data_IF_272278471310
#
_entry.id   IF_272278471310
#
_cell.length_a   1.000
_cell.length_b   1.000
_cell.length_c   1.000
_cell.angle_alpha   90.00
_cell.angle_beta   90.00
_cell.angle_gamma   90.00
#
_symmetry.space_group_name_H-M   'P 1'
#
loop_
_entity.id
_entity.type
_entity.pdbx_description
1 polymer ?
#
# COMPACT_ATOMS: atom_id res chain seq x y z
N UNK A 1 -11.15 8.66 13.72
CA UNK A 1 -10.20 9.57 14.91
C UNK A 1 -9.53 8.66 15.76
N UNK A 2 -8.80 7.34 15.76
CA UNK A 2 -7.63 7.03 16.08
C UNK A 2 -6.23 6.68 14.71
N UNK A 3 -6.88 6.55 13.35
CA UNK A 3 -6.42 6.72 12.50
C UNK A 3 -5.99 7.79 11.98
N UNK A 4 -6.52 8.75 12.41
CA UNK A 4 -6.51 10.20 12.18
C UNK A 4 -4.89 10.79 12.66
N UNK A 5 -4.91 9.91 14.24
CA UNK A 5 -3.85 10.36 15.11
C UNK A 5 -2.84 9.58 14.80
N UNK A 6 -2.61 8.23 14.64
CA UNK A 6 -1.72 7.06 14.28
C UNK A 6 -0.83 7.21 13.25
N UNK A 7 -1.89 7.89 11.95
CA UNK A 7 -1.50 8.19 10.73
C UNK A 7 -0.11 8.63 10.65
N UNK A 8 -0.22 10.46 10.88
CA UNK A 8 0.96 11.43 10.95
C UNK A 8 2.06 10.26 11.73
N UNK A 9 1.67 9.93 12.66
CA UNK A 9 2.97 9.13 13.72
C UNK A 9 3.80 7.56 12.42
N UNK A 10 2.55 6.92 11.81
CA UNK A 10 3.20 5.99 11.27
C UNK A 10 4.19 6.37 9.75
N UNK A 11 3.64 7.24 9.70
CA UNK A 11 4.61 7.51 8.38
C UNK A 11 6.30 8.24 8.74
N UNK A 12 5.69 8.21 9.74
CA UNK A 12 7.49 8.89 10.62
C UNK A 12 8.49 7.77 10.67
N UNK A 13 8.48 6.50 10.31
CA UNK A 13 8.88 5.42 10.78
C UNK A 13 9.29 4.92 12.27
N UNK A 14 9.00 6.02 13.17
CA UNK A 14 8.87 6.09 14.79
C UNK A 14 8.30 5.41 15.32
N UNK A 15 7.34 5.32 15.68
CA UNK A 15 5.86 5.04 15.72
C UNK A 15 5.59 3.47 15.46
N UNK A 16 5.77 2.63 16.35
CA UNK A 16 5.48 1.04 16.58
C UNK A 16 4.35 0.66 17.48
N UNK A 17 3.48 0.70 16.33
CA UNK A 17 1.91 0.02 17.28
C UNK A 17 2.36 -1.67 18.06
N UNK A 18 1.80 -1.45 19.08
CA UNK A 18 1.77 -3.64 19.46
C UNK A 18 0.24 -3.78 19.86
N UNK A 19 0.41 -4.43 20.07
CA UNK A 19 -1.48 -5.75 19.80
C UNK A 19 -0.78 -6.54 20.85
N UNK A 20 -1.96 -7.10 21.61
CA UNK A 20 -1.48 -8.35 23.13
C UNK A 20 -1.82 -9.19 22.49
N UNK A 21 -1.03 -10.64 22.71
CA UNK A 21 -0.68 -11.86 22.05
C UNK A 21 -1.91 -12.94 22.40
N UNK A 22 -2.91 -12.84 23.36
CA UNK A 22 -3.81 -13.34 23.79
C UNK A 22 -5.27 -12.20 24.10
N UNK A 23 -6.07 -12.61 23.57
CA UNK A 23 -7.20 -12.43 23.61
C UNK A 23 -7.94 -11.74 24.75
N UNK A 24 -7.64 -12.71 25.63
CA UNK A 24 -7.98 -12.65 27.76
C UNK A 24 -7.28 -12.44 28.69
N UNK A 25 -6.35 -11.80 27.77
CA UNK A 25 -5.20 -10.95 28.73
C UNK A 25 -5.98 -9.34 29.16
N UNK A 26 -7.04 -9.20 28.74
CA UNK A 26 -7.76 -7.91 29.00
C UNK A 26 -8.73 -7.72 30.47
N UNK A 27 -7.28 -7.77 31.33
CA UNK A 27 -7.97 -7.13 32.72
C UNK A 27 -7.26 -5.91 32.64
N UNK A 28 -6.64 -5.17 32.03
CA UNK A 28 -6.04 -3.48 31.73
C UNK A 28 -7.04 -2.53 30.92
N UNK A 29 -7.87 -2.32 32.31
CA UNK A 29 -8.89 -1.17 32.51
C UNK A 29 -7.69 0.08 32.53
N UNK A 30 -6.59 -0.38 32.99
CA UNK A 30 -5.37 1.21 32.86
C UNK A 30 -4.90 1.64 31.77
N UNK A 31 -5.20 2.35 31.00
CA UNK A 31 -4.73 3.04 30.28
C UNK A 31 -3.74 3.86 30.53
N UNK A 32 -2.48 4.04 30.26
CA UNK A 32 -1.39 5.11 30.69
C UNK A 32 -0.43 5.64 29.63
N UNK A 33 -0.23 6.46 29.84
CA UNK A 33 0.95 7.58 29.09
C UNK A 33 2.12 8.14 29.28
N UNK A 34 3.27 7.51 29.16
CA UNK A 34 4.51 7.77 29.84
C UNK A 34 5.66 8.52 29.14
N UNK A 35 5.47 9.84 29.14
CA UNK A 35 6.61 10.66 28.58
C UNK A 35 7.89 10.63 29.73
N UNK A 36 9.05 9.73 29.09
CA UNK A 36 10.13 10.18 30.34
C UNK A 36 10.98 11.52 30.22
N UNK A 37 11.33 11.54 31.70
CA UNK A 37 11.65 13.10 31.88
C UNK A 37 10.72 14.05 32.17
N UNK A 38 9.28 13.94 32.01
CA UNK A 38 8.45 15.13 32.01
C UNK A 38 7.34 14.55 32.66
N UNK A 39 6.94 13.02 32.48
CA UNK A 39 5.91 12.58 33.31
C UNK A 39 4.97 11.61 32.89
N UNK A 40 4.02 10.87 33.71
CA UNK A 40 2.90 10.34 33.28
C UNK A 40 1.59 10.27 34.11
N UNK A 41 0.69 9.87 33.09
CA UNK A 41 -0.77 9.94 33.23
C UNK A 41 -1.12 8.48 33.28
N UNK A 42 -1.63 8.16 34.29
CA UNK A 42 -2.49 6.73 34.87
C UNK A 42 -3.90 7.13 34.45
N UNK A 43 -4.44 6.97 33.75
CA UNK A 43 -6.13 6.78 33.53
C UNK A 43 -6.91 5.91 34.40
N UNK A 44 -8.28 6.02 34.80
CA UNK A 44 -8.77 5.11 35.29
C UNK A 44 -10.15 5.59 35.29
N UNK A 45 -10.96 4.20 34.51
CA UNK A 45 -12.51 4.41 34.36
C UNK A 45 -13.31 4.17 36.00
N UNK A 46 -13.84 5.06 36.56
CA UNK A 46 -14.98 4.65 37.56
C UNK A 46 -16.45 4.55 37.41
N UNK A 47 -16.63 4.98 35.76
CA UNK A 47 -18.27 4.21 35.70
C UNK A 47 -18.09 3.30 34.30
N UNK A 48 -18.63 2.16 34.55
CA UNK A 48 -18.92 1.26 33.23
C UNK A 48 -18.48 1.78 31.74
N UNK A 49 -18.40 1.66 30.96
CA UNK A 49 -18.15 1.46 29.17
C UNK A 49 -18.59 3.19 28.97
N UNK A 50 -18.01 4.37 29.97
CA UNK A 50 -17.20 5.32 30.10
C UNK A 50 -16.34 6.67 29.35
N UNK A 51 -15.43 5.07 29.41
CA UNK A 51 -14.35 5.50 29.27
C UNK A 51 -12.99 6.41 30.12
N UNK A 52 -11.83 6.68 30.36
CA UNK A 52 -11.44 6.97 31.18
C UNK A 52 -11.76 8.52 31.84
N UNK A 53 -12.36 8.50 33.03
CA UNK A 53 -13.04 9.91 33.31
C UNK A 53 -12.44 10.93 34.77
N UNK A 54 -10.87 9.79 35.12
CA UNK A 54 -10.21 10.06 36.12
C UNK A 54 -8.78 10.08 35.64
N UNK A 55 -7.88 10.78 36.22
CA UNK A 55 -6.45 10.31 36.24
C UNK A 55 -5.43 10.93 37.07
N UNK A 56 -4.52 10.01 37.38
CA UNK A 56 -3.23 10.14 38.39
C UNK A 56 -2.01 11.36 37.26
N UNK A 57 -1.65 12.24 37.67
CA UNK A 57 -0.63 12.74 36.85
C UNK A 57 0.53 12.44 37.55
N UNK A 58 1.65 12.15 37.61
CA UNK A 58 3.20 11.79 37.75
C UNK A 58 3.33 12.25 37.44
N UNK A 59 4.98 13.52 38.30
CA UNK A 59 5.67 14.12 37.70
C UNK A 59 7.51 14.10 38.66
N UNK A 60 7.02 13.05 39.75
CA UNK A 60 8.25 12.21 40.04
C UNK A 60 8.88 11.73 39.72
N UNK A 61 10.09 11.38 39.46
CA UNK A 61 11.11 10.59 38.57
C UNK A 61 10.80 9.45 38.78
N UNK A 62 10.87 8.74 40.11
CA UNK A 62 10.52 7.53 40.17
C UNK A 62 9.16 6.75 39.93
N UNK A 63 7.98 7.59 40.06
CA UNK A 63 6.75 7.00 39.54
C UNK A 63 7.01 6.90 38.11
N UNK A 64 7.69 7.59 37.63
CA UNK A 64 7.66 7.82 36.08
C UNK A 64 8.25 6.73 35.40
N UNK A 65 9.52 6.10 36.27
CA UNK A 65 10.45 5.03 36.13
C UNK A 65 9.79 3.82 36.33
N UNK A 66 8.63 4.08 37.14
CA UNK A 66 7.91 2.68 37.73
C UNK A 66 6.79 2.39 36.72
N UNK A 67 6.36 2.93 36.30
CA UNK A 67 5.21 3.42 35.15
C UNK A 67 5.77 2.93 33.41
N UNK A 68 7.24 3.18 33.45
CA UNK A 68 7.63 3.04 32.45
C UNK A 68 8.18 1.55 32.33
N UNK A 69 8.39 1.12 33.09
CA UNK A 69 8.82 -0.55 33.64
C UNK A 69 8.06 -1.11 33.26
N UNK A 70 7.10 -0.62 33.59
CA UNK A 70 5.46 -1.61 34.07
C UNK A 70 5.10 -1.57 32.42
N UNK A 71 5.81 -0.69 31.51
CA UNK A 71 5.03 -0.42 30.14
C UNK A 71 6.23 -1.49 29.61
N UNK A 72 7.40 -1.72 29.80
CA UNK A 72 8.56 -2.66 29.34
C UNK A 72 8.04 -3.79 29.54
N UNK A 73 7.67 -4.13 30.47
CA UNK A 73 7.08 -5.56 31.29
C UNK A 73 6.18 -5.91 30.59
N UNK A 74 5.09 -4.93 30.21
CA UNK A 74 3.98 -5.79 29.62
C UNK A 74 4.07 -5.80 27.75
N UNK A 75 4.65 -4.77 27.17
CA UNK A 75 5.34 -4.73 26.27
C UNK A 75 5.95 -6.52 25.85
N UNK A 76 6.98 -6.58 26.50
CA UNK A 76 8.06 -7.63 26.44
C UNK A 76 7.24 -9.17 26.47
N UNK A 77 6.53 -9.45 27.90
CA UNK A 77 5.59 -10.43 27.93
C UNK A 77 4.24 -11.21 27.41
N UNK A 78 3.52 -9.66 26.98
CA UNK A 78 1.98 -9.63 26.73
C UNK A 78 1.59 -9.47 25.22
N UNK A 79 2.71 -8.67 24.90
CA UNK A 79 2.48 -8.03 23.28
C UNK A 79 2.84 -8.30 22.26
N UNK A 80 3.11 -7.98 20.98
CA UNK A 80 3.68 -8.27 19.79
C UNK A 80 3.54 -7.13 18.86
N UNK A 81 4.37 -6.40 18.37
CA UNK A 81 4.69 -5.29 17.09
C UNK A 81 3.27 -5.69 16.07
N UNK A 82 2.49 -4.89 15.87
CA UNK A 82 1.49 -5.07 15.35
C UNK A 82 1.81 -4.73 13.31
N UNK A 83 2.81 -3.63 13.52
CA UNK A 83 4.13 -3.27 12.21
C UNK A 83 4.96 -4.00 11.94
N UNK A 84 5.39 -4.43 10.88
CA UNK A 84 6.84 -4.85 10.86
C UNK A 84 7.38 -3.58 9.76
N UNK A 85 8.29 -2.91 9.96
CA UNK A 85 8.71 -1.91 9.25
C UNK A 85 10.02 -2.52 8.13
N UNK A 86 10.15 -2.03 6.83
CA UNK A 86 11.09 -2.39 6.02
C UNK A 86 11.68 -0.75 5.59
N UNK A 87 13.23 -0.67 5.93
CA UNK A 87 14.33 0.31 6.01
C UNK A 87 14.84 0.39 4.77
N UNK A 88 15.47 1.58 3.96
CA UNK A 88 16.18 1.87 2.88
C UNK A 88 16.70 1.00 2.46
N UNK A 89 17.69 0.51 3.42
CA UNK A 89 18.74 -0.89 3.32
C UNK A 89 18.01 -1.88 3.22
N UNK A 90 16.68 -2.59 3.67
CA UNK A 90 15.71 -3.62 3.47
C UNK A 90 14.98 -3.71 2.29
N UNK A 91 15.20 -2.83 1.31
CA UNK A 91 14.19 -2.89 0.04
C UNK A 91 14.00 -4.59 -0.97
N UNK A 92 15.33 -4.48 -1.37
CA UNK A 92 15.18 -5.81 -1.71
C UNK A 92 14.44 -7.35 -0.97
N UNK A 93 15.09 -7.05 0.47
CA UNK A 93 14.12 -8.43 1.43
C UNK A 93 12.75 -7.98 1.50
N UNK A 94 12.33 -6.64 1.20
CA UNK A 94 10.56 -6.25 0.71
C UNK A 94 9.99 -6.70 -0.30
N UNK A 95 11.21 -6.35 -1.42
CA UNK A 95 10.81 -6.81 -3.00
C UNK A 95 10.51 -8.83 -3.02
N UNK A 96 11.41 -9.65 -2.16
CA UNK A 96 11.82 -10.68 -2.13
C UNK A 96 9.86 -11.29 -1.23
N UNK A 97 9.72 -10.32 -0.30
CA UNK A 97 9.04 -10.88 0.39
C UNK A 97 7.30 -10.26 0.17
N UNK A 98 7.50 -9.37 -0.45
CA UNK A 98 6.15 -8.48 -1.16
C UNK A 98 5.34 -9.87 -2.52
N UNK A 99 6.94 -10.97 -2.99
CA UNK A 99 6.76 -12.26 -3.89
C UNK A 99 6.15 -13.00 -3.65
N UNK A 100 6.57 -13.04 -2.46
CA UNK A 100 5.73 -14.31 -1.10
C UNK A 100 4.27 -14.49 -0.92
N UNK A 101 4.18 -13.42 -0.64
CA UNK A 101 2.88 -12.60 -0.59
C UNK A 101 1.63 -13.02 -1.60
N UNK A 102 2.81 -12.69 -2.56
CA UNK A 102 1.68 -12.90 -3.97
C UNK A 102 0.97 -14.15 -4.79
N UNK A 103 2.12 -15.07 -4.08
CA UNK A 103 2.12 -16.55 -4.30
C UNK A 103 1.18 -16.75 -2.99
N UNK A 104 1.19 -16.64 -2.10
CA UNK A 104 0.04 -16.77 -1.39
C UNK A 104 -1.61 -16.89 -2.18
N UNK A 105 -2.62 -17.86 -1.93
CA UNK A 105 -4.03 -18.06 -2.64
C UNK A 105 -4.48 -17.32 -2.04
N UNK A 106 -5.77 -17.00 -2.60
CA UNK A 106 -6.84 -16.20 -2.07
C UNK A 106 -6.55 -14.56 -2.61
N UNK A 107 -7.60 -13.94 -2.46
CA UNK A 107 -8.39 -12.46 -2.82
C UNK A 107 -7.26 -11.54 -2.67
N UNK A 108 -7.18 -10.68 -3.63
CA UNK A 108 -6.09 -9.14 -4.03
C UNK A 108 -7.34 -7.79 -3.98
N UNK A 109 -6.69 -7.17 -2.77
CA UNK A 109 -7.16 -5.74 -2.96
C UNK A 109 -5.69 -5.04 -3.17
N UNK A 110 -5.31 -4.14 -4.59
CA UNK A 110 -4.24 -3.56 -4.55
C UNK A 110 -5.05 -1.77 -5.01
N UNK A 111 -4.64 -0.63 -3.75
CA UNK A 111 -4.66 0.59 -4.25
C UNK A 111 -3.44 1.24 -4.72
N UNK A 112 -3.25 1.83 -5.57
CA UNK A 112 -1.94 2.94 -6.32
C UNK A 112 -2.24 4.00 -6.96
N UNK A 113 -1.87 4.83 -6.91
CA UNK A 113 -2.03 6.00 -7.98
C UNK A 113 -1.94 5.84 -9.39
N UNK A 114 -1.38 4.72 -9.63
CA UNK A 114 -0.56 4.41 -11.44
C UNK A 114 -1.58 2.86 -10.81
N UNK A 115 -1.73 2.27 -12.86
CA UNK A 115 -1.40 1.28 -13.35
C UNK A 115 -0.74 0.10 -12.07
N UNK A 116 -0.40 -1.33 -12.04
CA UNK A 116 0.47 -1.99 -11.64
C UNK A 116 0.87 -2.45 -12.54
N UNK A 117 2.65 -2.40 -11.81
CA UNK A 117 3.79 -3.04 -12.92
C UNK A 117 4.09 -3.60 -13.41
N UNK A 118 2.59 -5.12 -12.84
CA UNK A 118 2.46 -6.29 -13.30
C UNK A 118 1.49 -6.59 -14.66
N UNK A 119 0.82 -5.25 -15.17
CA UNK A 119 -0.02 -5.83 -16.31
C UNK A 119 1.20 -4.73 -17.29
N UNK A 120 2.37 -4.74 -17.01
CA UNK A 120 3.47 -3.98 -17.99
C UNK A 120 3.92 -5.32 -18.87
N UNK A 121 3.72 -5.35 -20.01
CA UNK A 121 4.81 -6.34 -21.45
C UNK A 121 6.04 -6.55 -20.46
N UNK A 122 6.37 -7.88 -20.67
CA UNK A 122 7.62 -7.88 -20.26
C UNK A 122 8.86 -7.15 -20.68
N UNK A 123 8.88 -7.24 -22.50
CA UNK A 123 9.53 -6.65 -22.90
C UNK A 123 9.64 -5.09 -22.79
N UNK A 124 8.64 -4.35 -22.30
CA UNK A 124 8.01 -3.27 -22.44
C UNK A 124 8.90 -2.93 -20.98
N UNK A 125 8.61 -3.47 -19.98
CA UNK A 125 9.73 -3.63 -18.74
C UNK A 125 10.96 -3.68 -19.00
N UNK A 126 11.16 -4.27 -19.65
CA UNK A 126 12.98 -4.29 -19.47
C UNK A 126 12.95 -3.44 -20.66
N UNK A 127 12.71 -2.93 -21.49
CA UNK A 127 13.04 -1.31 -22.33
C UNK A 127 13.17 -0.34 -21.03
N UNK A 128 11.91 -0.54 -19.92
CA UNK A 128 12.23 0.61 -19.17
C UNK A 128 13.12 0.20 -18.49
N UNK A 129 13.46 -0.37 -17.39
CA UNK A 129 14.39 -0.47 -16.61
C UNK A 129 15.87 -0.27 -17.22
N UNK A 130 15.98 -0.33 -18.68
CA UNK A 130 17.83 -0.12 -19.61
C UNK A 130 17.49 1.45 -19.27
N UNK A 131 16.55 2.27 -18.80
CA UNK A 131 16.60 3.33 -19.03
C UNK A 131 16.59 3.89 -17.59
N UNK A 132 16.61 3.39 -16.65
CA UNK A 132 17.43 3.33 -15.40
C UNK A 132 18.55 3.11 -15.07
N UNK A 133 19.36 4.09 -14.64
CA UNK A 133 20.94 4.05 -14.60
C UNK A 133 21.46 3.30 -13.71
N UNK A 134 21.24 1.92 -13.64
CA UNK A 134 21.25 0.89 -12.67
C UNK A 134 22.34 0.02 -12.90
N UNK A 135 22.74 -0.51 -11.78
CA UNK A 135 23.94 -1.45 -12.32
C UNK A 135 23.69 -3.06 -13.07
N UNK A 136 24.33 -3.83 -12.95
CA UNK A 136 23.65 -4.72 -14.26
C UNK A 136 22.76 -6.02 -12.89
N UNK A 137 23.78 -6.07 -11.63
CA UNK A 137 23.51 -6.42 -10.89
C UNK A 137 21.67 -6.27 -10.13
N UNK A 138 21.55 -4.87 -10.37
CA UNK A 138 20.35 -4.35 -10.19
C UNK A 138 19.19 -4.59 -10.80
N UNK A 139 19.57 -4.42 -12.02
CA UNK A 139 18.87 -4.87 -13.14
C UNK A 139 18.27 -6.20 -12.98
N UNK A 140 19.43 -6.99 -12.98
CA UNK A 140 18.81 -8.73 -12.61
C UNK A 140 18.18 -9.08 -11.74
N UNK A 141 18.66 -8.91 -10.72
CA UNK A 141 17.50 -8.62 -9.83
C UNK A 141 16.09 -8.19 -9.50
N UNK A 142 16.01 -6.59 -10.24
CA UNK A 142 14.30 -5.76 -10.37
C UNK A 142 13.75 -7.13 -11.82
N UNK A 143 14.45 -7.42 -12.44
CA UNK A 143 14.18 -8.14 -13.56
C UNK A 143 13.18 -9.74 -12.77
N UNK A 144 14.40 -10.72 -12.52
CA UNK A 144 13.84 -12.00 -11.61
C UNK A 144 12.53 -11.69 -10.54
N UNK A 145 12.44 -10.73 -9.88
CA UNK A 145 11.53 -10.03 -8.97
C UNK A 145 10.29 -10.21 -9.41
N UNK A 146 10.18 -9.49 -11.06
CA UNK A 146 9.20 -8.92 -11.71
C UNK A 146 8.61 -10.17 -12.25
N UNK A 147 9.65 -11.04 -13.09
CA UNK A 147 9.02 -11.77 -13.73
C UNK A 147 8.13 -13.14 -12.71
N UNK A 148 8.74 -13.39 -11.91
CA UNK A 148 8.40 -13.92 -10.75
C UNK A 148 7.09 -13.95 -10.21
N UNK A 149 6.77 -12.84 -9.77
CA UNK A 149 5.82 -11.90 -9.74
C UNK A 149 4.44 -11.81 -10.79
N UNK A 150 5.08 -11.69 -11.99
CA UNK A 150 4.05 -11.89 -12.82
C UNK A 150 3.77 -13.24 -13.25
N UNK A 151 4.31 -14.38 -13.22
CA UNK A 151 4.18 -15.72 -13.67
C UNK A 151 2.75 -15.63 -12.01
N UNK A 152 3.51 -15.85 -11.06
CA UNK A 152 2.06 -15.90 -10.27
C UNK A 152 0.75 -15.27 -9.93
N UNK A 153 0.41 -14.06 -10.43
CA UNK A 153 0.29 -13.00 -10.38
C UNK A 153 -0.93 -13.58 -12.05
N UNK A 154 -0.67 -13.88 -13.11
CA UNK A 154 -1.89 -14.73 -14.19
C UNK A 154 -1.89 -15.70 -13.91
N UNK A 155 -1.10 -17.06 -13.25
CA UNK A 155 -1.67 -17.88 -12.26
C UNK A 155 -2.89 -18.03 -11.08
N UNK A 156 -2.60 -17.00 -10.15
CA UNK A 156 -4.01 -16.16 -9.20
C UNK A 156 -4.92 -15.88 -9.44
N UNK A 157 -4.94 -14.99 -11.15
CA UNK A 157 -6.06 -14.39 -12.02
C UNK A 157 -6.93 -15.86 -12.64
N UNK A 158 -6.29 -16.52 -12.47
CA UNK A 158 -7.36 -17.98 -13.05
C UNK A 158 -8.54 -18.49 -11.76
N UNK A 159 -8.16 -18.51 -10.89
CA UNK A 159 -9.09 -18.76 -9.55
C UNK A 159 -9.05 -17.29 -8.45
N UNK A 160 -8.17 -16.69 -8.29
CA UNK A 160 -8.60 -15.95 -6.86
C UNK A 160 -9.10 -14.75 -7.67
N UNK A 161 -10.15 -13.58 -6.97
CA UNK A 161 -10.32 -12.47 -7.29
C UNK A 161 -9.37 -11.11 -7.26
N UNK A 162 -8.98 -10.30 -8.46
CA UNK A 162 -8.22 -9.39 -7.85
C UNK A 162 -8.97 -7.81 -8.29
N UNK A 163 -8.72 -7.16 -7.42
CA UNK A 163 -9.58 -5.68 -7.81
C UNK A 163 -8.28 -4.69 -7.44
N UNK A 164 -8.30 -3.90 -8.58
CA UNK A 164 -7.37 -2.74 -8.56
C UNK A 164 -7.82 -1.35 -8.65
N UNK A 165 -7.70 -0.96 -7.69
CA UNK A 165 -8.11 0.39 -7.33
C UNK A 165 -7.13 1.34 -7.79
N UNK A 166 -7.34 2.43 -8.78
CA UNK A 166 -6.42 3.43 -9.30
C UNK A 166 -6.94 4.75 -9.69
N UNK A 167 -5.91 5.68 -9.72
CA UNK A 167 -6.28 7.15 -9.72
C UNK A 167 -6.58 7.21 -11.20
N UNK A 168 -8.05 8.28 -11.58
CA UNK A 168 -8.41 8.57 -12.55
C UNK A 168 -6.61 9.60 -13.50
N UNK A 169 -5.98 9.61 -13.00
CA UNK A 169 -5.07 10.75 -13.15
C UNK A 169 -4.01 9.38 -13.19
N UNK A 170 -3.54 8.84 -13.39
CA UNK A 170 -2.72 7.23 -13.94
C UNK A 170 -2.68 7.05 -15.76
N UNK A 171 -4.30 7.17 -15.99
CA UNK A 171 -4.52 7.07 -17.49
C UNK A 171 -3.75 8.61 -17.99
N UNK A 172 -4.36 9.75 -17.12
CA UNK A 172 -3.95 10.76 -17.95
C UNK A 172 -2.25 11.74 -18.09
N UNK A 173 -1.45 11.18 -16.95
CA UNK A 173 -0.16 11.06 -16.81
C UNK A 173 0.40 10.37 -17.76
N UNK A 174 -0.03 8.93 -17.98
CA UNK A 174 0.57 7.87 -19.35
C UNK A 174 0.06 8.20 -20.59
N UNK A 175 -0.70 9.05 -21.04
CA UNK A 175 -1.89 9.14 -22.59
C UNK A 175 -1.01 11.02 -22.80
N UNK A 176 -1.42 11.65 -21.85
CA UNK A 176 -1.23 13.15 -21.88
C UNK A 176 0.45 13.78 -21.89
N UNK A 177 0.98 13.49 -20.33
CA UNK A 177 2.25 13.93 -20.33
C UNK A 177 3.28 12.65 -20.69
N UNK A 178 2.69 11.39 -21.88
CA UNK A 178 3.78 10.26 -21.82
C UNK A 178 5.01 9.92 -20.80
N UNK A 179 4.39 9.20 -19.34
CA UNK A 179 4.98 9.46 -18.02
C UNK A 179 4.84 8.13 -17.64
N UNK A 180 5.37 7.18 -17.13
CA UNK A 180 5.23 6.20 -16.04
C UNK A 180 6.03 6.32 -15.12
N UNK A 181 5.52 5.35 -13.69
CA UNK A 181 6.05 5.83 -12.36
C UNK A 181 6.52 4.31 -12.51
N UNK A 182 7.85 3.62 -12.61
CA UNK A 182 8.26 2.85 -12.42
C UNK A 182 8.73 2.68 -11.21
N UNK A 183 8.34 1.47 -10.75
CA UNK A 183 8.93 1.13 -9.10
C UNK A 183 9.44 -0.48 -8.78
N UNK A 184 10.47 -0.75 -8.25
CA UNK A 184 11.07 -1.84 -8.11
C UNK A 184 11.82 -1.40 -6.82
N UNK A 185 13.00 -2.72 -6.53
CA UNK A 185 13.56 -2.43 -5.42
C UNK A 185 14.50 -1.49 -5.24
N UNK A 186 14.71 -0.65 -5.93
CA UNK A 186 15.98 0.03 -5.88
C UNK A 186 14.55 1.58 -6.11
N UNK A 187 13.43 1.86 -6.29
CA UNK A 187 12.54 2.65 -5.72
C UNK A 187 11.94 2.88 -6.91
N UNK A 188 11.05 4.21 -7.08
CA UNK A 188 10.41 4.30 -7.85
C UNK A 188 11.36 5.57 -8.55
N UNK A 189 10.84 5.48 -10.51
CA UNK A 189 11.19 6.16 -11.26
C UNK A 189 9.96 6.80 -12.13
N UNK A 190 10.20 8.45 -12.58
CA UNK A 190 9.46 8.60 -14.04
C UNK A 190 10.09 8.55 -14.79
N UNK A 191 9.49 7.59 -16.23
CA UNK A 191 10.22 7.66 -17.41
C UNK A 191 9.32 7.85 -17.88
N UNK A 192 10.13 8.49 -19.06
CA UNK A 192 8.74 9.07 -20.17
C UNK A 192 8.62 7.82 -21.07
N UNK A 193 7.62 7.91 -22.02
CA UNK A 193 7.48 6.45 -22.85
C UNK A 193 6.70 7.03 -23.85
N UNK A 194 7.41 6.75 -25.18
CA UNK A 194 7.04 6.87 -26.64
C UNK A 194 5.87 6.34 -26.36
N UNK A 195 4.81 6.98 -27.99
CA UNK A 195 3.37 6.81 -27.75
C UNK A 195 3.56 5.19 -28.28
N UNK A 196 3.96 4.47 -29.09
CA UNK A 196 3.68 3.16 -29.27
C UNK A 196 4.15 2.14 -27.93
N UNK A 197 5.25 2.70 -27.10
CA UNK A 197 4.81 1.57 -25.78
C UNK A 197 3.46 1.97 -25.15
N UNK A 198 3.29 3.29 -25.00
CA UNK A 198 1.82 3.55 -24.54
C UNK A 198 1.15 2.53 -24.80
N UNK A 199 0.86 2.67 -26.47
CA UNK A 199 -0.60 1.68 -26.95
C UNK A 199 0.08 0.20 -26.66
N UNK A 200 0.69 -0.27 -26.59
CA UNK A 200 1.57 -1.82 -26.45
C UNK A 200 1.33 -2.17 -24.93
N UNK A 201 1.02 -1.21 -23.67
CA UNK A 201 1.06 -1.61 -22.47
C UNK A 201 -0.39 -1.13 -22.37
N UNK A 202 -1.52 -0.19 -22.65
CA UNK A 202 -3.13 -0.14 -22.86
C UNK A 202 -3.47 -0.91 -23.62
N UNK A 203 -3.22 -1.56 -24.40
CA UNK A 203 -3.72 -2.71 -24.99
C UNK A 203 -2.96 -4.58 -24.41
N UNK A 204 -2.25 -4.31 -23.66
CA UNK A 204 -2.19 -5.70 -22.60
C UNK A 204 -2.65 -5.29 -21.68
N UNK A 205 -3.25 -4.24 -21.09
CA UNK A 205 -4.24 -3.85 -19.70
C UNK A 205 -5.72 -4.47 -20.08
N UNK A 206 -6.12 -3.78 -21.57
CA UNK A 206 -7.08 -4.30 -22.53
C UNK A 206 -7.49 -5.85 -22.12
N UNK A 207 -6.08 -6.55 -22.55
CA UNK A 207 -6.54 -8.05 -22.83
C UNK A 207 -6.54 -9.01 -21.27
N UNK A 208 -5.76 -8.34 -20.63
CA UNK A 208 -5.55 -9.07 -19.44
C UNK A 208 -7.29 -8.97 -18.34
N UNK A 209 -7.96 -7.36 -18.71
CA UNK A 209 -9.19 -7.41 -18.43
C UNK A 209 -9.89 -8.22 -19.31
N UNK A 210 -9.72 -8.07 -20.40
CA UNK A 210 -10.11 -9.21 -21.74
C UNK A 210 -10.18 -10.66 -20.92
N UNK A 211 -9.54 -11.33 -20.68
CA UNK A 211 -8.80 -12.58 -20.45
C UNK A 211 -9.33 -13.33 -19.28
N UNK A 212 -9.40 -12.64 -18.00
CA UNK A 212 -9.50 -12.92 -17.02
C UNK A 212 -10.90 -12.25 -16.17
N UNK A 213 -11.68 -13.29 -15.97
CA UNK A 213 -12.91 -12.92 -15.39
C UNK A 213 -12.92 -12.41 -13.78
N UNK A 214 -11.53 -13.25 -12.89
CA UNK A 214 -11.78 -12.74 -11.56
C UNK A 214 -10.89 -11.15 -11.74
N UNK A 215 -10.37 -10.32 -12.81
CA UNK A 215 -9.53 -9.30 -12.80
C UNK A 215 -10.24 -7.90 -13.03
N UNK A 216 -10.08 -7.51 -11.90
CA UNK A 216 -10.82 -5.78 -12.54
C UNK A 216 -10.51 -5.02 -11.89
N UNK A 217 -10.45 -3.99 -12.55
CA UNK A 217 -9.77 -2.42 -12.13
C UNK A 217 -11.13 -1.30 -11.80
N UNK A 218 -11.05 -0.88 -10.50
CA UNK A 218 -11.69 0.70 -10.81
C UNK A 218 -10.89 1.98 -10.71
N UNK A 219 -11.36 2.37 -11.12
CA UNK A 219 -10.84 4.28 -11.16
C UNK A 219 -11.38 4.92 -10.08
N UNK A 220 -10.22 5.95 -9.11
CA UNK A 220 -11.08 6.68 -8.56
C UNK A 220 -10.68 7.80 -8.84
N UNK A 221 -11.82 8.73 -8.44
CA UNK A 221 -11.51 10.42 -8.55
C UNK A 221 -10.30 10.55 -7.64
N UNK A 222 -10.14 11.79 -8.53
CA UNK A 222 -8.49 12.63 -7.98
C UNK A 222 -9.48 13.15 -6.69
N UNK A 223 -8.64 12.32 -5.13
CA UNK A 223 -9.03 12.64 -3.87
C UNK A 223 -9.52 14.35 -4.12
N UNK A 224 -10.69 15.03 -3.60
CA UNK A 224 -10.42 16.74 -3.46
C UNK A 224 -10.58 16.90 -2.11
N UNK A 225 -10.14 16.25 -1.35
CA UNK A 225 -9.99 17.21 0.27
C UNK A 225 -9.90 15.95 1.21
N UNK A 226 -9.13 15.98 1.52
CA UNK A 226 -8.50 16.57 3.22
C UNK A 226 -6.72 15.92 3.74
N UNK A 227 -6.47 17.03 3.24
CA UNK A 227 -5.00 17.54 4.05
C UNK A 227 -3.76 16.28 4.22
N UNK A 228 -4.02 15.04 3.28
CA UNK A 228 -2.65 14.35 2.63
C UNK A 228 -2.70 14.43 1.56
N UNK A 229 -3.15 15.42 0.70
CA UNK A 229 -2.67 15.21 -0.61
C UNK A 229 -1.17 15.53 -1.29
N UNK A 230 -0.51 15.51 -0.55
CA UNK A 230 0.93 15.16 -0.72
C UNK A 230 1.65 13.88 -0.31
N UNK A 231 1.23 12.68 -0.06
CA UNK A 231 1.27 11.51 -0.12
C UNK A 231 0.94 10.32 -0.91
N UNK A 232 1.74 10.03 -1.74
CA UNK A 232 1.48 8.91 -2.55
C UNK A 232 1.60 7.50 -1.94
N UNK A 233 0.78 7.06 -1.85
CA UNK A 233 0.43 5.76 -1.03
C UNK A 233 0.26 4.54 -1.93
N UNK A 234 0.72 3.49 -1.98
CA UNK A 234 0.70 1.90 -2.21
C UNK A 234 0.06 1.18 -1.32
N UNK A 235 -1.03 0.47 -1.02
CA UNK A 235 -1.60 -0.51 -0.49
C UNK A 235 -1.75 -2.21 -1.11
N UNK A 236 -1.60 -3.25 -0.84
CA UNK A 236 -1.68 -4.24 -0.97
C UNK A 236 -2.13 -5.06 0.32
N UNK A 237 -3.78 -5.51 -0.02
CA UNK A 237 -4.49 -6.46 1.47
C UNK A 237 -4.02 -8.02 0.00
N UNK A 238 -3.34 -9.11 1.27
CA UNK A 238 -3.91 -10.01 0.38
C UNK A 238 -4.38 -11.25 1.11
N UNK A 239 -5.36 -12.12 0.78
CA UNK A 239 -6.54 -12.54 1.73
C UNK A 239 -5.79 -13.69 2.58
N UNK A 240 -6.48 -13.21 4.07
CA UNK A 240 -5.95 -13.86 5.21
C UNK A 240 -4.35 -13.89 5.38
N UNK A 241 -3.33 -13.30 4.51
CA UNK A 241 -1.91 -13.34 4.28
C UNK A 241 -1.60 -12.06 4.87
N UNK A 242 -1.57 -11.05 4.67
CA UNK A 242 -0.96 -9.96 4.96
C UNK A 242 -1.34 -8.13 3.98
N UNK A 243 -1.27 -7.22 4.75
CA UNK A 243 -1.62 -6.10 4.39
C UNK A 243 -0.51 -5.43 4.36
N UNK A 244 0.12 -4.34 2.81
CA UNK A 244 1.40 -4.06 2.48
C UNK A 244 1.28 -2.73 2.54
N UNK A 245 1.86 -1.83 3.17
CA UNK A 245 1.50 -0.21 2.57
C UNK A 245 3.01 0.63 2.56
N UNK A 246 3.21 1.07 1.24
CA UNK A 246 4.33 2.13 0.94
C UNK A 246 3.86 3.32 1.11
N UNK A 247 4.11 4.54 1.70
CA UNK A 247 4.21 5.47 1.57
C UNK A 247 5.47 6.68 1.30
N UNK A 248 4.49 7.57 0.20
CA UNK A 248 5.96 8.87 -0.29
C UNK A 248 5.97 10.08 0.11
N UNK A 249 5.85 10.31 1.21
CA UNK A 249 5.98 11.65 2.18
C UNK A 249 6.48 12.74 1.20
N UNK A 250 8.34 12.22 0.91
CA UNK A 250 8.83 13.36 -0.02
C UNK A 250 9.16 12.56 -1.46
N UNK A 251 9.08 13.66 -2.46
CA UNK A 251 9.79 13.61 -3.53
C UNK A 251 11.05 13.00 -3.87
N UNK A 252 11.18 12.07 -2.71
CA UNK A 252 12.38 11.25 -2.93
C UNK A 252 11.91 9.68 -3.74
N UNK A 253 12.86 8.97 -4.59
CA UNK A 253 12.62 8.03 -5.33
C UNK A 253 12.29 6.60 -4.53
N UNK A 254 12.26 6.74 -3.21
CA UNK A 254 12.41 5.78 -2.46
C UNK A 254 10.80 5.85 -1.49
N UNK A 255 9.88 5.41 -1.10
CA UNK A 255 9.20 5.52 0.28
C UNK A 255 9.94 5.26 1.27
N UNK A 256 9.65 6.27 1.84
CA UNK A 256 9.42 6.99 3.34
C UNK A 256 9.41 5.78 4.12
N UNK A 257 8.56 5.36 4.14
CA UNK A 257 7.74 4.35 4.74
C UNK A 257 6.98 3.12 4.50
N UNK A 258 7.94 1.71 4.62
CA UNK A 258 7.43 0.57 4.69
C UNK A 258 7.42 -0.21 5.34
N UNK A 259 5.83 -0.80 5.14
CA UNK A 259 4.77 -1.60 6.62
C UNK A 259 4.48 -2.73 6.10
N UNK A 260 4.48 -3.68 7.22
CA UNK A 260 3.10 -4.82 6.87
C UNK A 260 3.05 -5.09 8.08
N UNK A 261 2.13 -5.78 7.89
CA UNK A 261 0.88 -6.34 9.18
C UNK A 261 0.37 -7.32 8.84
N UNK A 262 0.49 -8.22 9.29
CA UNK A 262 0.34 -9.55 9.26
C UNK A 262 -1.03 -10.03 10.54
N UNK A 263 -1.37 -8.91 11.15
CA UNK A 263 -2.56 -9.78 11.98
C UNK A 263 -3.88 -9.91 11.55
N UNK A 264 -4.59 -10.78 11.76
CA UNK A 264 -5.54 -11.64 10.65
C UNK A 264 -6.51 -10.54 10.95
N UNK A 265 -6.93 -10.02 12.11
CA UNK A 265 -8.54 -9.23 12.47
C UNK A 265 -7.95 -7.89 11.69
N UNK A 266 -6.99 -7.61 11.71
CA UNK A 266 -6.65 -6.20 11.06
C UNK A 266 -6.49 -6.67 9.05
N UNK A 267 -6.53 -7.29 9.07
CA UNK A 267 -6.65 -7.74 7.32
C UNK A 267 -7.85 -7.96 6.83
N UNK A 268 -8.54 -8.71 7.79
CA UNK A 268 -10.30 -8.56 7.56
C UNK A 268 -10.82 -7.46 7.58
N UNK A 269 -10.27 -6.88 8.28
CA UNK A 269 -11.10 -5.38 8.47
C UNK A 269 -10.75 -4.66 7.28
N UNK A 270 -9.52 -4.85 7.13
CA UNK A 270 -8.79 -4.13 5.56
C UNK A 270 -9.89 -4.70 4.60
N UNK A 271 -9.47 -5.95 4.47
CA UNK A 271 -10.45 -6.49 3.23
C UNK A 271 -12.25 -5.90 3.30
N UNK A 272 -12.86 -6.12 4.33
CA UNK A 272 -14.01 -5.61 4.56
C UNK A 272 -14.20 -3.87 4.04
N UNK A 273 -13.29 -3.55 4.26
CA UNK A 273 -13.21 -1.40 4.08
C UNK A 273 -13.10 -1.28 2.44
N UNK A 274 -12.08 -2.68 1.57
CA UNK A 274 -11.77 -2.88 0.44
C UNK A 274 -13.10 -3.01 -0.43
N UNK A 275 -13.74 -3.77 0.17
CA UNK A 275 -15.52 -4.14 -0.07
C UNK A 275 -16.14 -3.03 0.10
N UNK A 276 -16.68 -2.08 0.51
CA UNK A 276 -16.59 -1.24 1.52
C UNK A 276 -16.72 -0.03 -0.22
N UNK A 277 -15.83 0.30 -0.29
CA UNK A 277 -14.93 1.28 -1.11
C UNK A 277 -15.78 0.40 -2.58
N UNK A 278 -15.62 -0.75 -2.64
CA UNK A 278 -15.67 -1.22 -4.52
C UNK A 278 -17.45 -1.06 -4.43
N UNK A 279 -18.19 -1.03 -3.23
CA UNK A 279 -19.53 -0.93 -3.84
C UNK A 279 -20.09 0.64 -3.44
N UNK A 280 -19.01 1.43 -3.38
CA UNK A 280 -19.49 3.10 -3.21
C UNK A 280 -18.86 3.54 -4.38
N UNK A 281 -17.97 2.73 -5.16
CA UNK A 281 -17.79 3.15 -6.70
C UNK A 281 -18.57 3.66 -7.89
N UNK A 282 -18.99 4.50 -8.17
CA UNK A 282 -20.04 4.57 -9.22
C UNK A 282 -20.05 3.07 -10.27
N UNK A 283 -20.90 2.86 -11.03
CA UNK A 283 -20.45 1.74 -12.33
C UNK A 283 -19.40 2.51 -13.48
N UNK A 284 -19.79 3.47 -13.90
CA UNK A 284 -18.76 3.76 -15.13
C UNK A 284 -17.22 3.63 -14.83
N UNK A 285 -17.00 3.90 -13.23
CA UNK A 285 -15.59 3.73 -12.82
C UNK A 285 -15.31 2.31 -12.07
N UNK A 286 -16.36 0.98 -12.13
CA UNK A 286 -15.63 0.00 -12.01
C UNK A 286 -16.20 -0.79 -12.79
N UNK A 287 -17.50 -0.91 -13.70
CA UNK A 287 -17.46 -2.03 -14.82
C UNK A 287 -16.48 -2.55 -15.73
N UNK A 288 -16.14 -2.99 -15.69
CA UNK A 288 -15.05 -3.90 -16.60
C UNK A 288 -15.27 -3.89 -17.97
N UNK A 289 -16.45 -3.78 -18.21
CA UNK A 289 -16.49 -3.33 -20.26
C UNK A 289 -16.63 -2.16 -20.08
N UNK A 290 -17.07 -0.81 -19.28
CA UNK A 290 -16.85 0.70 -19.17
C UNK A 290 -15.29 0.40 -19.18
N UNK A 291 -14.51 -0.06 -18.24
CA UNK A 291 -13.40 0.43 -18.30
C UNK A 291 -12.52 -0.15 -19.68
N UNK A 292 -12.86 -1.31 -19.92
CA UNK A 292 -12.24 -1.42 -21.44
C UNK A 292 -12.69 -0.74 -22.64
N UNK A 293 -13.82 0.17 -22.54
CA UNK A 293 -13.98 1.06 -23.47
C UNK A 293 -13.39 1.87 -23.41
N UNK A 294 -12.88 2.78 -22.30
CA UNK A 294 -12.34 4.08 -21.86
C UNK A 294 -10.96 3.54 -22.44
N UNK A 295 -10.10 2.38 -21.87
CA UNK A 295 -8.69 2.55 -22.00
C UNK A 295 -8.62 2.39 -23.38
N UNK A 296 -9.79 1.83 -24.51
CA UNK A 296 -9.51 1.37 -25.76
C UNK A 296 -9.72 3.29 -26.38
N UNK A 297 -10.76 3.83 -25.66
CA UNK A 297 -10.80 5.05 -26.12
C UNK A 297 -8.83 6.10 -26.10
N UNK A 298 -8.52 5.41 -25.07
CA UNK A 298 -7.24 6.46 -24.84
C UNK A 298 -6.41 5.63 -26.17
N UNK A 299 -6.29 4.79 -26.00
CA UNK A 299 -5.24 3.94 -27.34
C UNK A 299 -5.41 5.00 -28.52
N UNK A 300 -6.85 5.09 -29.23
CA UNK A 300 -7.28 5.63 -30.28
C UNK A 300 -6.94 7.09 -30.23
N UNK A 301 -7.09 7.72 -29.02
CA UNK A 301 -6.58 9.24 -28.62
C UNK A 301 -4.76 9.42 -29.19
N UNK A 302 -4.21 8.62 -28.62
CA UNK A 302 -2.61 8.44 -28.73
C UNK A 302 -2.40 8.35 -30.42
N UNK A 303 -3.20 7.05 -31.01
CA UNK A 303 -2.87 7.05 -32.57
C UNK A 303 -3.10 7.82 -33.19
N UNK A 304 -4.54 8.91 -33.17
CA UNK A 304 -4.51 10.10 -33.82
C UNK A 304 -3.82 11.32 -33.96
N UNK A 305 -3.23 11.13 -32.87
CA UNK A 305 -2.06 12.57 -31.89
C UNK A 305 -0.92 12.33 -32.97
N UNK A 306 -0.68 11.22 -32.60
CA UNK A 306 0.84 10.84 -33.55
C UNK A 306 1.00 11.10 -34.53
N UNK A 307 -0.59 10.35 -35.76
CA UNK A 307 -0.68 10.91 -36.98
C UNK A 307 -0.73 12.26 -37.46
N UNK A 308 -0.84 13.20 -36.73
CA UNK A 308 -1.19 14.74 -37.15
C UNK A 308 0.57 15.33 -36.70
N UNK A 309 1.34 14.33 -35.57
CA UNK A 309 2.58 15.44 -35.76
C UNK A 309 3.88 14.55 -36.42
N UNK A 310 3.70 13.80 -37.60
CA UNK A 310 4.52 13.25 -38.50
C UNK A 310 4.03 13.71 -39.97
#
# INVERSE_FOLDING_TARGET
KFINFAWPLIITGKFTPYYFKKYEALTTEKEFVVIPGIGAILSLCTRPHAGADRAFLYKSRAAVEVLRDYFYAVLSSCTQPLIRNYTHGSALAYGVFLSEIEAYPGKRFMYKHDFSILNLPENLYIKLLQRKNMTENALMEALDLYKKRKEIFYSNLEHFQYRDFCLMEALNNLVKHKKIYLCDHTGFSIIDMEDQDIIYYLQNVVNMLERFDNYSIALLPKDSGNGTAHINFYCIVKEQKSMLLEAYVHNHSYPDVRLVIEEPMVIDACEDYFNEIWEQIPPPNRDKRRIIQLIRSQIDFVKNFSRKCN
#
